data_IF_409359609472
#
_entry.id   IF_409359609472
#
_cell.length_a   1.000
_cell.length_b   1.000
_cell.length_c   1.000
_cell.angle_alpha   90.00
_cell.angle_beta   90.00
_cell.angle_gamma   90.00
#
_symmetry.space_group_name_H-M   'P 1'
#
loop_
_entity.id
_entity.type
_entity.pdbx_description
1 polymer ?
#
# COMPACT_ATOMS: atom_id res chain seq x y z
N UNK A 1 -6.41 6.54 0.40
CA UNK A 1 -6.55 5.55 1.20
C UNK A 1 -8.03 5.20 1.08
N UNK A 2 -8.63 3.48 1.42
CA UNK A 2 -9.88 3.29 1.32
C UNK A 2 -10.75 4.44 2.04
N UNK A 3 -11.64 4.70 1.67
CA UNK A 3 -12.62 5.98 2.20
C UNK A 3 -13.63 5.16 3.46
N UNK A 4 -13.95 3.67 3.83
CA UNK A 4 -13.96 2.69 4.03
C UNK A 4 -13.23 1.82 4.96
N UNK A 5 -12.87 1.14 6.27
CA UNK A 5 -12.27 0.12 6.24
C UNK A 5 -13.21 -1.02 7.21
N UNK A 6 -14.48 -1.14 7.30
CA UNK A 6 -14.78 -1.86 7.99
C UNK A 6 -15.85 -2.62 7.35
N UNK A 7 -17.17 -3.28 7.48
CA UNK A 7 -18.08 -3.66 6.99
C UNK A 7 -19.04 -4.48 8.13
N UNK A 8 -20.24 -5.26 7.57
CA UNK A 8 -20.66 -6.43 8.21
C UNK A 8 -19.80 -7.10 8.44
N UNK A 9 -19.21 -8.13 9.90
CA UNK A 9 -18.33 -8.98 10.73
C UNK A 9 -17.10 -9.10 9.75
N UNK A 10 -16.69 -7.49 9.12
CA UNK A 10 -15.45 -7.60 8.37
C UNK A 10 -14.49 -6.20 8.79
N UNK A 11 -13.69 -6.41 8.93
CA UNK A 11 -12.29 -5.06 8.38
C UNK A 11 -11.20 -5.32 7.87
N UNK A 12 -10.51 -3.97 6.93
CA UNK A 12 -9.31 -4.53 7.00
C UNK A 12 -8.19 -3.74 6.73
N UNK A 13 -6.96 -4.04 7.12
CA UNK A 13 -5.80 -3.75 7.92
C UNK A 13 -4.59 -4.23 7.36
N UNK A 14 -3.72 -3.14 7.69
CA UNK A 14 -1.89 -3.08 6.56
C UNK A 14 -2.06 -2.91 5.09
N UNK A 15 -1.49 -3.42 4.56
CA UNK A 15 -1.00 -3.08 3.41
C UNK A 15 -2.40 -3.29 2.33
N UNK A 16 -3.43 -4.14 2.92
CA UNK A 16 -4.62 -4.33 2.28
C UNK A 16 -5.34 -3.12 2.75
N UNK A 17 -5.49 -2.36 3.57
CA UNK A 17 -6.24 -1.02 3.67
C UNK A 17 -5.07 0.28 2.84
N UNK A 18 -4.03 -0.38 2.22
CA UNK A 18 -3.25 0.79 1.59
C UNK A 18 -2.16 1.05 2.60
N UNK A 19 -2.10 1.10 3.87
CA UNK A 19 -1.35 1.42 5.19
C UNK A 19 0.02 1.64 4.79
N UNK A 20 0.80 2.52 3.50
CA UNK A 20 2.13 2.23 3.49
C UNK A 20 2.65 3.58 3.15
N UNK A 21 3.41 4.15 3.96
CA UNK A 21 4.31 5.15 4.03
C UNK A 21 5.29 5.08 2.98
N UNK A 22 5.29 5.05 1.73
CA UNK A 22 6.25 5.05 0.38
C UNK A 22 7.29 5.88 0.38
N UNK A 23 6.97 7.05 0.66
CA UNK A 23 8.19 8.11 1.30
C UNK A 23 9.65 7.75 2.44
N UNK A 24 9.13 6.71 3.02
CA UNK A 24 10.00 6.43 4.11
C UNK A 24 9.97 5.39 4.08
N UNK A 25 9.64 4.32 2.83
CA UNK A 25 9.85 3.07 2.98
C UNK A 25 9.10 2.01 3.96
N UNK A 26 7.63 2.24 4.59
CA UNK A 26 7.55 1.76 5.90
C UNK A 26 6.39 1.22 5.86
N UNK A 27 5.51 0.50 6.35
CA UNK A 27 4.25 -0.14 6.13
C UNK A 27 4.45 -1.35 7.53
N UNK A 28 5.38 -2.18 8.04
CA UNK A 28 5.52 -2.99 8.64
C UNK A 28 4.72 -2.34 10.49
N UNK A 29 4.77 -1.23 10.88
CA UNK A 29 4.29 -0.34 12.01
C UNK A 29 3.03 -0.30 12.11
N UNK A 30 2.59 0.52 11.09
CA UNK A 30 1.67 0.64 10.43
C UNK A 30 0.49 -0.57 10.75
N UNK A 31 0.92 -1.65 9.73
CA UNK A 31 0.32 -2.67 9.82
C UNK A 31 -0.10 -3.47 11.18
N UNK A 32 0.80 -4.01 11.82
CA UNK A 32 0.89 -4.16 13.28
C UNK A 32 0.01 -3.29 13.96
N UNK A 33 0.13 -2.11 14.45
CA UNK A 33 -0.54 -1.36 15.25
C UNK A 33 -1.86 -1.36 14.48
N UNK A 34 -2.65 -0.90 12.74
CA UNK A 34 -3.71 -1.56 12.44
C UNK A 34 -4.23 -2.82 12.95
N UNK A 35 -3.84 -3.71 13.27
CA UNK A 35 -4.17 -4.84 13.40
C UNK A 35 -4.39 -4.82 14.94
N UNK A 36 -3.78 -4.32 15.88
CA UNK A 36 -4.14 -4.15 17.18
C UNK A 36 -5.60 -3.60 17.63
N UNK A 37 -5.37 -2.38 16.77
CA UNK A 37 -6.96 -1.86 16.96
C UNK A 37 -8.29 -2.31 16.11
N UNK A 38 -7.68 -3.08 15.28
CA UNK A 38 -9.50 -3.94 14.73
C UNK A 38 -9.67 -5.22 15.61
N UNK A 39 -8.17 -5.63 16.67
CA UNK A 39 -8.50 -6.86 17.33
C UNK A 39 -9.38 -6.07 18.47
N UNK A 40 -9.08 -4.77 19.10
CA UNK A 40 -9.71 -4.03 20.44
C UNK A 40 -11.07 -3.96 19.99
N UNK A 41 -11.31 -3.52 18.49
CA UNK A 41 -13.29 -3.11 17.88
C UNK A 41 -13.97 -4.54 17.76
N UNK A 42 -12.86 -5.93 17.05
CA UNK A 42 -13.38 -6.76 17.01
C UNK A 42 -14.10 -7.89 18.75
N UNK A 43 -13.09 -7.31 19.89
CA UNK A 43 -13.46 -7.95 20.73
C UNK A 43 -14.62 -7.75 21.45
N UNK A 44 -14.54 -5.64 21.03
CA UNK A 44 -16.29 -5.21 21.84
C UNK A 44 -17.13 -5.44 20.86
N UNK A 45 -17.12 -5.68 19.93
CA UNK A 45 -18.14 -5.96 18.93
C UNK A 45 -18.31 -7.80 19.32
N UNK A 46 -17.74 -8.72 19.47
CA UNK A 46 -18.02 -9.78 19.95
C UNK A 46 -19.00 -10.05 21.49
N UNK A 47 -18.33 -9.00 22.32
CA UNK A 47 -18.99 -8.69 23.59
C UNK A 47 -20.14 -8.53 23.56
N UNK A 48 -20.82 -7.30 22.79
CA UNK A 48 -21.50 -6.83 22.68
C UNK A 48 -23.00 -7.66 21.43
N UNK A 49 -22.25 -9.18 21.11
CA UNK A 49 -22.76 -9.58 19.87
C UNK A 49 -23.50 -9.33 18.78
N UNK A 50 -22.72 -7.90 18.80
CA UNK A 50 -22.79 -6.77 17.41
C UNK A 50 -21.56 -6.78 16.85
N UNK A 51 -21.46 -8.00 15.51
CA UNK A 51 -20.50 -7.54 14.21
C UNK A 51 -21.12 -6.95 13.59
N UNK A 52 -22.00 -5.89 13.37
CA UNK A 52 -22.87 -4.78 12.05
C UNK A 52 -21.73 -3.72 12.00
N UNK A 53 -21.56 -3.40 10.79
CA UNK A 53 -20.61 -1.98 10.45
C UNK A 53 -20.96 -1.24 11.00
N UNK A 54 -21.62 -0.92 11.72
CA UNK A 54 -22.24 -0.01 13.07
C UNK A 54 -21.34 0.35 13.93
N UNK A 55 -21.59 -1.09 14.63
CA UNK A 55 -20.26 -1.72 15.47
C UNK A 55 -18.80 -1.46 15.53
N UNK A 56 -18.29 -1.89 14.25
CA UNK A 56 -16.78 -2.05 13.59
C UNK A 56 -16.64 -1.02 13.11
N UNK A 57 -17.28 0.24 13.07
CA UNK A 57 -17.30 1.22 12.31
C UNK A 57 -15.76 2.10 13.60
N UNK A 58 -16.02 1.85 15.11
CA UNK A 58 -14.83 1.45 16.31
C UNK A 58 -13.70 2.10 15.35
N UNK A 59 -13.27 0.93 14.96
CA UNK A 59 -12.30 0.44 14.35
C UNK A 59 -11.47 1.98 13.41
N UNK A 60 -12.53 2.28 12.18
CA UNK A 60 -12.41 2.74 11.46
C UNK A 60 -11.69 4.54 11.82
N UNK A 61 -12.58 4.84 13.20
CA UNK A 61 -12.31 5.59 13.92
C UNK A 61 -11.25 6.26 14.66
N UNK A 62 -10.76 4.79 15.04
CA UNK A 62 -9.53 4.47 15.97
C UNK A 62 -8.46 4.53 15.46
N UNK A 63 -8.64 4.21 13.88
CA UNK A 63 -7.22 4.09 12.98
C UNK A 63 -6.97 5.81 12.62
N UNK A 64 -8.12 6.34 11.85
CA UNK A 64 -8.13 7.52 11.57
C UNK A 64 -7.46 8.84 12.92
N UNK A 65 -7.85 8.56 14.15
CA UNK A 65 -7.54 9.29 15.27
C UNK A 65 -6.01 8.60 15.68
N UNK A 66 -5.56 7.63 14.95
CA UNK A 66 -3.93 7.35 15.28
C UNK A 66 -3.06 8.19 14.85
N UNK A 67 -1.64 7.88 15.00
CA UNK A 67 -0.91 8.19 14.72
C UNK A 67 -0.53 8.21 13.37
N UNK A 68 -0.95 6.88 12.56
CA UNK A 68 -0.86 6.20 11.39
C UNK A 68 -1.41 7.01 9.95
N UNK A 69 -2.58 7.60 10.53
CA UNK A 69 -3.57 8.16 9.64
C UNK A 69 -2.90 9.61 9.84
N UNK A 70 -2.08 10.33 10.95
CA UNK A 70 -1.49 11.59 10.94
C UNK A 70 -0.29 11.34 9.89
N UNK A 71 0.24 10.09 9.95
CA UNK A 71 1.75 10.15 8.61
C UNK A 71 1.39 9.93 7.60
N UNK A 72 0.37 8.76 7.25
CA UNK A 72 -0.07 8.75 6.42
C UNK A 72 -0.89 10.25 5.33
N UNK A 73 -1.23 11.04 6.36
CA UNK A 73 -1.79 12.74 5.84
C UNK A 73 -0.68 13.21 5.33
N UNK A 74 0.45 13.45 5.87
CA UNK A 74 1.88 13.93 5.98
C UNK A 74 2.52 13.76 4.89
N UNK A 75 2.50 12.61 4.01
CA UNK A 75 3.24 11.94 2.96
C UNK A 75 2.00 11.44 2.18
N UNK A 76 1.03 12.02 1.76
CA UNK A 76 0.04 11.26 1.29
C UNK A 76 0.34 11.33 -0.26
N UNK A 77 1.24 12.69 -0.62
CA UNK A 77 1.37 13.42 -1.65
C UNK A 77 3.17 13.31 -2.00
N UNK A 78 4.03 12.76 -1.56
CA UNK A 78 5.25 12.76 -1.53
C UNK A 78 5.89 12.08 -2.71
N UNK A 79 5.51 11.58 -3.21
CA UNK A 79 5.66 10.51 -4.23
C UNK A 79 4.68 10.97 -5.87
N UNK A 80 4.27 11.47 -5.25
CA UNK A 80 3.09 12.29 -6.45
C UNK A 80 3.92 13.44 -7.19
N UNK A 81 4.33 14.02 -6.28
CA UNK A 81 4.99 15.18 -6.20
C UNK A 81 6.16 15.48 -7.08
N UNK A 82 6.93 14.16 -7.28
CA UNK A 82 7.81 13.79 -7.98
C UNK A 82 7.16 13.95 -9.49
N UNK A 83 5.86 13.56 -10.11
CA UNK A 83 5.34 13.92 -11.44
C UNK A 83 5.78 14.84 -11.89
N UNK A 84 5.66 15.78 -11.63
CA UNK A 84 6.60 17.29 -11.79
C UNK A 84 7.54 17.38 -12.47
N UNK A 85 8.41 16.10 -12.26
CA UNK A 85 9.93 16.04 -12.36
C UNK A 85 10.68 16.31 -11.42
N UNK A 86 12.29 16.05 -11.20
CA UNK A 86 12.96 15.83 -9.53
C UNK A 86 13.13 16.83 -9.14
N UNK A 87 13.20 18.60 -9.94
CA UNK A 87 13.66 19.37 -9.49
C UNK A 87 12.47 19.86 -8.53
N UNK A 88 10.95 20.39 -9.58
CA UNK A 88 9.93 20.95 -9.18
C UNK A 88 9.03 20.09 -8.27
N UNK A 89 8.99 18.12 -8.06
CA UNK A 89 9.27 17.69 -7.21
C UNK A 89 10.08 17.64 -5.87
N UNK A 90 11.13 18.04 -5.75
CA UNK A 90 11.92 18.57 -4.52
C UNK A 90 11.49 19.43 -3.83
N UNK A 91 11.15 20.38 -4.39
CA UNK A 91 10.87 22.04 -4.07
C UNK A 91 9.37 21.93 -3.51
N UNK A 92 8.40 20.95 -4.31
CA UNK A 92 7.23 20.41 -3.49
C UNK A 92 7.28 19.94 -2.55
N UNK A 93 8.18 18.68 -2.43
CA UNK A 93 8.14 17.43 -1.29
C UNK A 93 8.82 18.87 0.22
N UNK A 94 9.55 19.31 -0.20
CA UNK A 94 10.38 20.08 0.86
C UNK A 94 8.81 21.11 1.64
N UNK A 95 8.25 21.95 1.02
CA UNK A 95 7.17 22.72 1.40
C UNK A 95 6.06 21.60 1.80
N UNK A 96 5.84 20.53 1.36
CA UNK A 96 5.04 19.31 2.48
C UNK A 96 5.71 18.87 3.64
N UNK A 97 6.97 18.72 3.84
CA UNK A 97 7.95 18.64 4.90
C UNK A 97 7.89 19.53 5.95
N UNK A 98 7.71 20.70 5.37
CA UNK A 98 8.04 22.33 6.21
C UNK A 98 5.99 22.07 7.08
N UNK A 99 5.29 21.89 5.81
CA UNK A 99 3.78 22.42 6.17
C UNK A 99 3.11 21.07 6.90
N UNK A 100 3.58 19.89 7.49
CA UNK A 100 3.33 18.80 7.77
C UNK A 100 2.19 18.51 6.62
N UNK A 101 2.21 18.23 5.07
CA UNK A 101 1.03 17.51 3.82
C UNK A 101 0.15 18.88 4.22
N UNK A 102 0.19 20.18 4.69
CA UNK A 102 -0.96 21.11 4.24
C UNK A 102 -1.01 21.83 3.19
N UNK A 103 0.23 21.54 2.82
CA UNK A 103 -0.07 22.64 1.06
C UNK A 103 0.46 21.14 0.36
N UNK A 104 0.11 21.13 -1.01
CA UNK A 104 -1.09 22.12 -1.64
C UNK A 104 -2.84 21.89 -1.24
N UNK A 105 -3.12 21.25 0.19
CA UNK A 105 -4.14 20.75 0.73
C UNK A 105 -5.00 20.09 0.67
N UNK A 106 -5.22 19.15 -1.01
CA UNK A 106 -5.78 18.18 -1.60
C UNK A 106 -4.89 17.36 -2.07
N UNK A 107 -5.48 15.72 -2.21
CA UNK A 107 -4.50 14.78 -2.54
C UNK A 107 -4.19 15.14 -4.36
N UNK A 108 -2.80 14.76 -4.80
CA UNK A 108 -2.63 14.91 -6.18
C UNK A 108 -3.33 14.11 -6.70
N UNK A 109 -4.16 13.97 -7.92
CA UNK A 109 -4.63 12.45 -8.53
C UNK A 109 -3.53 11.66 -9.09
N UNK A 110 -3.73 10.47 -8.59
CA UNK A 110 -2.91 9.56 -9.52
C UNK A 110 -3.87 8.43 -10.34
N UNK A 111 -3.36 8.24 -11.26
CA UNK A 111 -3.83 7.33 -12.62
C UNK A 111 -3.93 5.57 -12.03
N UNK A 112 -4.56 5.23 -12.49
CA UNK A 112 -4.49 3.47 -12.60
C UNK A 112 -3.18 3.19 -13.23
N UNK A 113 -2.39 2.29 -12.46
CA UNK A 113 -1.04 2.25 -13.21
C UNK A 113 -1.51 0.77 -14.18
N UNK A 114 -2.44 -0.02 -14.49
CA UNK A 114 -3.08 -0.47 -15.42
C UNK A 114 -3.33 0.22 -16.77
N UNK A 115 -3.64 1.76 -16.46
CA UNK A 115 -3.91 2.38 -17.98
C UNK A 115 -2.80 2.60 -18.44
N UNK A 116 -1.23 2.31 -17.76
CA UNK A 116 -0.52 2.69 -18.44
C UNK A 116 0.46 1.87 -19.66
N UNK A 117 0.28 2.03 -20.92
CA UNK A 117 0.10 1.14 -22.06
C UNK A 117 1.32 0.90 -21.82
N UNK A 118 2.10 -0.35 -22.08
CA UNK A 118 3.18 -1.34 -22.08
C UNK A 118 3.78 -0.90 -23.47
N UNK A 119 5.23 -0.27 -22.97
CA UNK A 119 5.89 0.29 -24.32
C UNK A 119 6.95 -0.81 -24.49
N UNK A 120 7.34 -1.75 -26.01
CA UNK A 120 8.22 -2.82 -25.75
C UNK A 120 9.27 -2.08 -26.65
N UNK A 121 10.30 -1.66 -25.86
CA UNK A 121 11.23 -1.45 -26.60
C UNK A 121 12.57 -2.61 -26.96
N UNK A 122 13.41 -2.39 -28.21
CA UNK A 122 14.08 -3.87 -28.09
C UNK A 122 15.44 -3.25 -27.08
N UNK A 123 14.80 -4.27 -26.31
CA UNK A 123 16.57 -4.33 -25.13
C UNK A 123 17.88 -4.82 -25.70
N UNK A 124 18.57 -4.13 -25.50
CA UNK A 124 20.26 -4.66 -25.37
C UNK A 124 20.46 -6.34 -24.60
N UNK A 125 21.21 -7.25 -25.57
CA UNK A 125 21.24 -8.60 -25.08
C UNK A 125 21.98 -8.92 -23.86
N UNK A 126 21.26 -8.59 -22.44
CA UNK A 126 21.86 -8.63 -21.10
C UNK A 126 22.38 -10.25 -20.80
N UNK A 127 23.88 -10.47 -20.88
CA UNK A 127 24.03 -12.15 -19.94
C UNK A 127 24.39 -11.95 -18.62
N UNK A 128 23.63 -12.89 -17.72
CA UNK A 128 24.15 -12.26 -16.72
C UNK A 128 25.54 -13.02 -15.78
N UNK A 129 25.86 -12.63 -15.01
CA UNK A 129 27.39 -13.20 -15.02
C UNK A 129 27.60 -13.77 -13.95
N UNK A 130 26.35 -14.29 -13.23
CA UNK A 130 26.75 -15.32 -11.97
C UNK A 130 27.08 -14.92 -10.84
N UNK A 131 27.43 -13.49 -10.33
CA UNK A 131 28.27 -13.23 -9.38
C UNK A 131 27.60 -11.47 -8.76
N UNK A 132 27.06 -10.83 -9.75
CA UNK A 132 26.39 -9.70 -8.82
C UNK A 132 25.25 -9.68 -9.92
N UNK A 133 24.61 -10.26 -11.08
CA UNK A 133 23.96 -10.70 -11.99
C UNK A 133 23.60 -12.13 -12.48
N UNK A 134 22.01 -12.03 -12.01
CA UNK A 134 21.64 -13.55 -12.02
C UNK A 134 20.26 -13.25 -12.80
N UNK A 135 20.33 -15.08 -13.62
CA UNK A 135 19.11 -14.82 -14.65
C UNK A 135 18.22 -15.37 -13.65
N UNK A 136 17.04 -14.55 -14.57
CA UNK A 136 15.53 -14.90 -14.03
C UNK A 136 15.17 -16.13 -13.12
N UNK A 137 15.45 -16.69 -13.84
CA UNK A 137 15.56 -18.37 -13.54
C UNK A 137 15.92 -19.21 -12.28
N UNK A 138 17.06 -18.64 -12.00
CA UNK A 138 18.09 -18.43 -10.87
C UNK A 138 17.46 -17.89 -10.00
N UNK A 139 16.91 -16.30 -10.42
CA UNK A 139 16.57 -15.86 -8.76
C UNK A 139 14.63 -16.44 -8.67
N UNK A 140 14.22 -17.39 -9.33
CA UNK A 140 12.86 -17.60 -9.07
C UNK A 140 13.31 -18.95 -8.06
N UNK A 141 14.35 -19.78 -8.78
CA UNK A 141 14.49 -20.85 -7.53
C UNK A 141 15.22 -20.72 -6.21
N UNK A 142 15.97 -19.24 -6.03
CA UNK A 142 16.50 -18.77 -4.87
C UNK A 142 15.52 -18.44 -3.63
N UNK A 143 14.06 -17.99 -4.47
CA UNK A 143 13.00 -17.53 -3.65
C UNK A 143 12.37 -18.61 -3.01
N UNK A 144 12.84 -20.11 -3.79
CA UNK A 144 12.28 -21.13 -3.08
C UNK A 144 10.69 -21.82 -3.21
N UNK A 145 10.24 -20.65 -4.37
CA UNK A 145 8.74 -20.58 -4.54
C UNK A 145 8.62 -22.11 -5.22
N UNK A 146 7.68 -22.98 -4.94
CA UNK A 146 7.03 -23.96 -5.21
C UNK A 146 5.98 -23.77 -4.93
N UNK A 147 4.92 -24.85 -6.41
CA UNK A 147 3.38 -25.00 -6.87
C UNK A 147 3.59 -25.76 -7.04
N UNK A 148 2.04 -27.12 -6.87
CA UNK A 148 2.28 -28.29 -7.66
C UNK A 148 1.70 -28.41 -8.29
N UNK A 149 2.51 -28.91 -9.74
CA UNK A 149 2.07 -28.80 -11.22
C UNK A 149 0.70 -29.50 -11.74
N UNK A 150 -0.03 -29.92 -10.67
CA UNK A 150 -1.37 -30.42 -10.92
C UNK A 150 -2.32 -29.46 -10.41
N UNK A 151 -2.42 -28.22 -9.97
CA UNK A 151 -3.61 -27.65 -9.63
C UNK A 151 -3.97 -26.44 -10.60
N UNK A 152 -5.44 -26.12 -10.71
CA UNK A 152 -5.48 -25.26 -11.67
C UNK A 152 -4.73 -23.75 -11.75
N UNK A 153 -4.62 -23.41 -13.23
CA UNK A 153 -3.81 -22.05 -13.21
C UNK A 153 -4.52 -20.77 -12.50
N UNK A 154 -3.84 -20.11 -11.48
CA UNK A 154 -4.42 -18.94 -10.61
C UNK A 154 -4.13 -17.94 -11.33
N UNK A 155 -3.68 -17.40 -12.52
CA UNK A 155 -3.79 -16.83 -13.07
C UNK A 155 -4.59 -17.12 -14.43
N UNK A 156 -5.62 -15.90 -14.20
CA UNK A 156 -6.52 -15.83 -14.84
C UNK A 156 -6.37 -14.53 -15.86
N UNK A 157 -6.55 -15.18 -17.31
CA UNK A 157 -6.53 -13.90 -18.37
C UNK A 157 -8.02 -13.53 -17.91
N UNK A 158 -8.33 -11.83 -17.75
CA UNK A 158 -9.88 -11.63 -17.62
C UNK A 158 -10.40 -11.13 -19.50
N UNK A 159 -11.49 -11.12 -19.42
CA UNK A 159 -12.26 -11.24 -20.71
C UNK A 159 -12.67 -9.64 -20.85
#
# INVERSE_FOLDING_TARGET
>A
MAERLHGDGCLIAGDAAGLVNVAALKGIHYAVHSGMLAADAIFDALKADDCSAGSLAAYDRALRESFVFEDLYRTRNMRLAFKSGFVAGGAKAWFMGVTGGRFPGGRIDSESDADEPRRIEPADEFKPDGKLTFSKLDAVFRSGNATRDDIPSHLIVGE
#
